data_IF_808248051715
#
_entry.id   IF_808248051715
#
_cell.length_a   1.000
_cell.length_b   1.000
_cell.length_c   1.000
_cell.angle_alpha   90.00
_cell.angle_beta   90.00
_cell.angle_gamma   90.00
#
_symmetry.space_group_name_H-M   'P 1'
#
loop_
_entity.id
_entity.type
_entity.pdbx_description
1 polymer ?
#
# COMPACT_ATOMS: atom_id res chain seq x y z
N UNK A 1 12.08 -1.51 -29.62
CA UNK A 1 12.49 -1.95 -28.05
C UNK A 1 12.14 -1.64 -27.06
N UNK A 2 11.00 -0.23 -26.61
CA UNK A 2 10.33 -0.18 -25.63
C UNK A 2 8.86 -0.74 -25.58
N UNK A 3 8.45 -1.40 -26.73
CA UNK A 3 7.21 -2.24 -27.04
C UNK A 3 7.75 -3.30 -26.46
N UNK A 4 8.76 -4.20 -26.25
CA UNK A 4 8.55 -5.55 -25.56
C UNK A 4 8.77 -5.18 -24.32
N UNK A 5 9.10 -4.37 -24.13
CA UNK A 5 9.38 -3.80 -22.46
C UNK A 5 7.76 -4.11 -21.70
N UNK A 6 7.01 -3.19 -22.59
CA UNK A 6 5.59 -2.86 -21.66
C UNK A 6 4.81 -4.66 -22.17
N UNK A 7 4.89 -4.95 -23.00
CA UNK A 7 4.32 -6.10 -23.58
C UNK A 7 4.58 -7.56 -22.36
N UNK A 8 6.06 -7.39 -21.70
CA UNK A 8 6.68 -8.37 -21.00
C UNK A 8 6.30 -8.06 -19.71
N UNK A 9 5.98 -6.63 -18.85
CA UNK A 9 5.47 -6.04 -17.74
C UNK A 9 3.73 -6.00 -17.91
N UNK A 10 3.24 -5.89 -18.84
CA UNK A 10 1.99 -5.72 -18.74
C UNK A 10 0.86 -6.39 -19.10
N UNK A 11 1.68 -7.70 -19.89
CA UNK A 11 0.88 -9.09 -20.38
C UNK A 11 0.10 -8.91 -21.49
N UNK A 12 -0.92 -9.34 -21.58
CA UNK A 12 -2.04 -9.08 -22.66
C UNK A 12 -1.99 -7.64 -22.70
N UNK A 13 -2.04 -7.15 -21.56
CA UNK A 13 -2.44 -5.74 -21.22
C UNK A 13 -1.87 -5.00 -22.36
N UNK A 14 -0.38 -4.88 -22.69
CA UNK A 14 0.48 -4.03 -22.60
C UNK A 14 0.39 -3.83 -24.56
N UNK A 15 -0.42 -4.96 -24.90
CA UNK A 15 -0.26 -5.50 -26.41
C UNK A 15 -1.34 -4.21 -26.80
N UNK A 16 -2.56 -4.09 -26.64
CA UNK A 16 -3.59 -3.55 -26.66
C UNK A 16 -3.06 -1.74 -25.85
N UNK A 17 -2.24 -1.29 -25.04
CA UNK A 17 -1.84 0.28 -24.92
C UNK A 17 -0.77 0.19 -26.17
N UNK A 18 0.17 -0.39 -26.78
CA UNK A 18 0.86 -0.64 -27.65
C UNK A 18 -0.13 -0.14 -28.91
N UNK A 19 -0.87 -1.07 -29.06
CA UNK A 19 -1.96 -1.03 -30.18
C UNK A 19 -2.75 0.17 -30.48
N UNK A 20 -3.10 0.41 -29.44
CA UNK A 20 -3.73 1.69 -28.76
C UNK A 20 -2.93 3.08 -29.92
N UNK A 21 -1.39 3.61 -29.07
CA UNK A 21 -0.83 4.63 -29.14
C UNK A 21 -0.19 4.41 -30.71
N UNK A 22 0.13 3.09 -31.20
CA UNK A 22 0.11 2.93 -33.09
C UNK A 22 -1.36 3.07 -33.91
N UNK A 23 -2.13 3.09 -32.95
CA UNK A 23 -3.02 3.85 -34.46
C UNK A 23 -3.32 2.63 -35.11
N UNK A 24 -3.53 1.69 -34.58
CA UNK A 24 -4.29 0.31 -35.43
C UNK A 24 -5.95 0.32 -34.97
N UNK A 25 -6.33 0.61 -35.63
CA UNK A 25 -7.81 0.90 -35.37
C UNK A 25 -8.42 -0.22 -36.31
N UNK A 26 -8.22 -0.75 -37.24
CA UNK A 26 -8.65 -2.01 -37.47
C UNK A 26 -9.11 -2.69 -36.12
N UNK A 27 -8.60 -3.54 -35.03
CA UNK A 27 -9.24 -4.31 -34.00
C UNK A 27 -9.84 -3.26 -33.14
N UNK A 28 -10.19 -2.09 -33.22
CA UNK A 28 -11.42 -1.59 -31.86
C UNK A 28 -12.35 -1.63 -32.76
N UNK A 29 -12.99 -1.65 -34.07
CA UNK A 29 -13.91 -1.48 -34.76
C UNK A 29 -15.41 -2.18 -33.75
N UNK A 30 -14.88 -3.05 -32.88
CA UNK A 30 -16.04 -4.12 -31.66
C UNK A 30 -16.09 -3.69 -30.67
N UNK A 31 -14.74 -2.86 -29.92
CA UNK A 31 -14.49 -2.38 -28.69
C UNK A 31 -14.57 -0.58 -28.96
N UNK A 32 -15.59 -0.14 -27.88
CA UNK A 32 -15.83 1.93 -28.25
C UNK A 32 -14.91 1.94 -27.31
N UNK A 33 -14.20 2.85 -28.52
CA UNK A 33 -12.63 3.53 -28.00
C UNK A 33 -12.79 4.35 -27.59
N UNK A 34 -13.89 5.01 -26.66
CA UNK A 34 -14.30 5.54 -25.31
C UNK A 34 -14.51 4.62 -24.28
N UNK A 35 -14.60 3.67 -24.18
CA UNK A 35 -14.13 2.44 -23.05
C UNK A 35 -12.69 2.19 -22.64
N UNK A 36 -11.80 2.22 -24.04
CA UNK A 36 -10.43 2.25 -23.59
C UNK A 36 -10.24 3.47 -23.05
N UNK A 37 -10.47 4.13 -23.07
CA UNK A 37 -9.98 5.99 -23.10
C UNK A 37 -10.95 5.86 -21.40
N UNK A 38 -12.09 5.68 -21.32
CA UNK A 38 -12.44 5.75 -19.65
C UNK A 38 -11.83 5.00 -19.21
N UNK A 39 -11.48 3.44 -19.22
CA UNK A 39 -10.36 2.51 -18.16
C UNK A 39 -9.11 3.01 -17.70
N UNK A 40 -8.29 4.17 -19.17
CA UNK A 40 -7.03 4.56 -19.17
C UNK A 40 -7.18 5.15 -18.01
N UNK A 41 -8.03 6.62 -18.18
CA UNK A 41 -8.19 7.71 -17.59
C UNK A 41 -8.69 6.98 -16.03
N UNK A 42 -9.52 6.06 -15.76
CA UNK A 42 -9.58 5.52 -14.64
C UNK A 42 -8.79 5.08 -13.42
N UNK A 43 -7.58 4.02 -14.45
CA UNK A 43 -6.65 3.42 -14.30
C UNK A 43 -5.79 4.43 -13.65
N UNK A 44 -5.39 5.60 -14.37
CA UNK A 44 -4.49 6.57 -13.57
C UNK A 44 -5.07 7.51 -12.40
N UNK A 45 -6.20 7.28 -12.60
CA UNK A 45 -7.06 7.62 -11.10
C UNK A 45 -7.29 6.81 -10.15
N UNK A 46 -6.52 5.67 -10.48
CA UNK A 46 -6.31 4.97 -9.06
C UNK A 46 -5.07 4.98 -8.52
N UNK A 47 -4.46 4.87 -9.62
CA UNK A 47 -2.87 5.04 -9.67
C UNK A 47 -2.53 6.14 -8.49
N UNK A 48 -3.22 7.24 -9.19
CA UNK A 48 -3.07 8.45 -8.16
C UNK A 48 -3.49 8.32 -6.96
N UNK A 49 -4.58 7.87 -6.37
CA UNK A 49 -5.36 7.36 -5.39
C UNK A 49 -4.63 6.52 -4.40
N UNK A 50 -4.47 5.76 -5.23
CA UNK A 50 -3.46 4.64 -4.43
C UNK A 50 -1.62 5.59 -4.05
N UNK A 51 -1.05 6.47 -4.87
CA UNK A 51 -0.65 6.85 -4.36
C UNK A 51 -0.12 7.65 -2.49
N UNK A 52 -1.62 8.09 -3.06
CA UNK A 52 -2.12 9.11 -2.08
C UNK A 52 -2.15 8.51 -0.29
N UNK A 53 -2.69 7.12 -0.51
CA UNK A 53 -2.84 6.50 0.57
C UNK A 53 -1.60 5.79 0.77
N UNK A 54 -0.86 5.77 -0.28
CA UNK A 54 0.69 4.80 0.10
C UNK A 54 1.70 6.41 0.43
N UNK A 55 1.20 7.36 0.47
CA UNK A 55 2.24 8.56 1.17
C UNK A 55 1.77 8.98 2.57
N UNK A 56 0.61 8.93 3.08
CA UNK A 56 0.01 8.74 4.24
C UNK A 56 0.97 7.47 4.55
N UNK A 57 0.42 6.75 4.43
CA UNK A 57 0.60 5.25 5.26
C UNK A 57 1.95 5.02 5.51
N UNK A 58 3.07 5.69 4.83
CA UNK A 58 4.73 6.09 4.80
C UNK A 58 5.02 7.10 5.99
N UNK A 59 4.06 7.99 6.42
CA UNK A 59 3.98 9.59 7.13
C UNK A 59 3.80 8.35 8.55
N UNK A 60 2.24 8.13 8.79
CA UNK A 60 2.19 7.04 9.80
C UNK A 60 2.93 6.23 10.35
N UNK A 61 3.48 5.35 9.68
CA UNK A 61 4.70 4.84 9.79
C UNK A 61 5.84 4.83 10.50
N UNK A 62 6.35 6.59 9.91
CA UNK A 62 7.89 6.68 10.53
C UNK A 62 7.21 7.38 11.79
N UNK A 63 5.80 8.06 11.87
CA UNK A 63 5.24 8.93 13.28
C UNK A 63 5.36 7.60 14.62
N UNK A 64 4.78 6.21 14.18
CA UNK A 64 4.60 5.33 15.19
C UNK A 64 5.87 4.92 15.53
N UNK A 65 7.31 5.36 14.49
CA UNK A 65 8.51 4.49 14.87
C UNK A 65 9.29 5.54 15.72
N UNK A 66 8.70 6.83 14.94
CA UNK A 66 8.95 7.59 16.44
C UNK A 66 9.02 7.87 17.92
N UNK A 67 7.79 7.85 17.62
CA UNK A 67 6.91 7.73 19.24
C UNK A 67 7.71 6.09 20.12
N UNK A 68 7.62 5.51 19.15
CA UNK A 68 8.34 4.23 19.97
C UNK A 68 9.73 4.19 20.55
N UNK A 69 10.48 5.01 19.67
CA UNK A 69 11.91 4.79 19.54
C UNK A 69 11.87 5.06 21.28
N UNK A 70 11.36 7.03 21.11
CA UNK A 70 11.62 7.78 22.57
C UNK A 70 10.40 7.30 23.43
N UNK A 71 9.41 6.25 23.46
CA UNK A 71 8.66 5.50 24.48
C UNK A 71 9.73 4.59 25.13
N UNK A 72 10.56 3.42 24.27
CA UNK A 72 11.48 2.45 24.63
C UNK A 72 12.77 3.37 25.15
N UNK A 73 13.23 4.69 24.89
CA UNK A 73 14.64 5.19 25.41
C UNK A 73 14.52 5.19 26.66
N UNK A 74 13.10 5.85 26.65
CA UNK A 74 12.48 6.59 28.64
C UNK A 74 12.15 5.23 29.76
N UNK A 75 12.04 4.02 28.61
CA UNK A 75 11.21 2.78 29.55
C UNK A 75 11.63 1.43 28.92
N UNK A 76 13.15 1.18 28.63
CA UNK A 76 13.86 -0.07 28.31
C UNK A 76 12.71 -1.37 28.75
N UNK A 77 12.06 -1.50 29.49
CA UNK A 77 11.58 -2.79 29.97
C UNK A 77 9.89 -2.74 29.38
N UNK A 78 9.45 -1.56 29.15
CA UNK A 78 8.03 -1.70 28.38
C UNK A 78 7.43 -3.01 27.43
N UNK A 79 6.57 -3.44 27.84
CA UNK A 79 5.75 -4.59 27.06
C UNK A 79 4.91 -4.08 26.11
N UNK A 80 4.97 -4.52 25.53
CA UNK A 80 4.39 -4.17 23.62
C UNK A 80 2.88 -3.67 24.01
N UNK A 81 2.09 -4.74 24.84
CA UNK A 81 0.62 -3.88 25.43
C UNK A 81 0.22 -2.21 25.80
N UNK A 82 1.57 -1.97 26.13
CA UNK A 82 1.75 -0.87 27.01
C UNK A 82 2.59 0.34 25.94
N UNK A 83 3.56 -0.44 25.24
CA UNK A 83 4.07 0.39 24.19
C UNK A 83 3.27 1.12 22.86
N UNK A 84 2.13 0.25 22.35
CA UNK A 84 0.83 0.34 21.85
C UNK A 84 0.02 1.43 22.17
N UNK A 85 -0.32 1.06 23.48
CA UNK A 85 -1.44 1.96 24.04
C UNK A 85 -1.10 3.41 24.28
N UNK A 86 0.44 3.36 24.56
CA UNK A 86 1.16 4.80 23.94
C UNK A 86 1.35 5.67 22.93
N UNK A 87 1.35 4.87 21.66
CA UNK A 87 1.50 5.47 20.45
C UNK A 87 0.16 6.24 20.59
N UNK A 88 0.02 7.38 20.14
CA UNK A 88 -1.57 8.12 19.89
C UNK A 88 -1.07 9.11 18.25
N UNK A 89 -1.84 8.90 17.19
CA UNK A 89 -1.49 9.31 16.03
C UNK A 89 -2.57 10.34 15.92
N UNK A 90 -2.29 11.92 15.18
CA UNK A 90 -3.19 12.59 15.30
C UNK A 90 -3.16 12.24 13.49
N UNK A 91 -4.09 11.41 13.49
CA UNK A 91 -5.31 11.27 11.81
C UNK A 91 -5.64 12.55 11.37
N UNK A 92 -6.20 13.56 11.84
CA UNK A 92 -6.35 14.57 11.19
C UNK A 92 -5.53 15.84 10.84
N UNK A 93 -4.48 15.68 11.51
CA UNK A 93 -3.02 16.67 11.13
C UNK A 93 -2.42 15.99 10.38
N UNK A 94 -2.03 14.85 9.83
CA UNK A 94 -1.32 13.87 9.05
C UNK A 94 -1.75 14.01 7.84
N UNK A 95 -3.37 13.41 8.03
CA UNK A 95 -4.17 13.74 6.76
C UNK A 95 -4.02 14.92 5.89
N UNK A 96 -4.62 16.14 6.66
CA UNK A 96 -4.37 17.63 5.86
C UNK A 96 -3.22 18.15 5.66
N UNK A 97 -2.06 17.43 6.53
CA UNK A 97 -0.85 17.84 6.14
C UNK A 97 0.02 17.13 4.85
N UNK A 98 -0.52 15.90 4.48
CA UNK A 98 0.26 14.80 3.74
C UNK A 98 -0.58 14.15 2.82
N UNK A 99 -1.99 14.57 2.08
CA UNK A 99 -2.91 14.20 1.53
C UNK A 99 -2.86 15.33 0.45
N UNK A 100 -2.64 14.40 -1.02
CA UNK A 100 -2.26 15.50 -2.10
C UNK A 100 -3.33 15.40 -2.84
N UNK A 101 -4.33 14.88 -2.78
CA UNK A 101 -5.66 14.35 -3.47
C UNK A 101 -7.03 13.96 -2.76
N UNK A 102 -8.06 14.56 -3.10
CA UNK A 102 -9.30 14.26 -2.00
C UNK A 102 -9.52 12.91 -2.02
N UNK A 103 -9.02 11.59 -2.95
CA UNK A 103 -8.93 10.50 -2.98
C UNK A 103 -7.94 9.62 -2.48
N UNK A 104 -8.81 7.99 -1.73
CA UNK A 104 -7.98 6.77 -1.40
C UNK A 104 -8.11 5.72 -2.18
N UNK A 105 -7.13 5.29 -2.76
CA UNK A 105 -7.56 3.38 -3.38
C UNK A 105 -6.54 2.48 -2.23
N UNK A 106 -6.83 1.54 -1.80
CA UNK A 106 -6.26 0.07 -2.03
C UNK A 106 -4.90 0.02 -2.96
N UNK A 107 -4.23 -0.84 -2.69
CA UNK A 107 -3.36 -1.27 -4.15
C UNK A 107 -4.12 -2.39 -4.69
N UNK A 108 -4.65 -3.29 -4.01
CA UNK A 108 -5.89 -4.32 -4.63
C UNK A 108 -7.20 -3.89 -4.70
N UNK A 109 -7.03 -2.76 -4.16
CA UNK A 109 -8.50 -2.34 -4.60
C UNK A 109 -8.98 -1.55 -6.01
N UNK A 110 -9.92 -2.47 -6.65
CA UNK A 110 -10.46 -1.36 -7.68
C UNK A 110 -11.66 -0.05 -7.31
N UNK A 111 -11.61 0.17 -6.01
CA UNK A 111 -12.76 1.30 -5.41
C UNK A 111 -11.99 2.43 -4.55
N UNK A 112 -12.54 3.39 -4.99
CA UNK A 112 -11.82 4.73 -5.08
C UNK A 112 -12.71 5.37 -3.69
N UNK A 113 -12.13 5.29 -2.87
CA UNK A 113 -13.15 6.08 -1.43
C UNK A 113 -12.45 7.83 -1.24
N UNK A 114 -13.52 8.37 -0.83
CA UNK A 114 -12.85 9.97 -0.09
C UNK A 114 -12.00 9.50 1.04
N UNK A 115 -11.16 10.68 0.90
CA UNK A 115 -9.85 10.40 2.01
C UNK A 115 -10.44 11.14 3.08
N UNK A 116 -11.14 10.37 4.10
CA UNK A 116 -11.50 11.09 5.43
C UNK A 116 -10.32 10.11 6.77
N UNK A 117 -10.54 10.78 7.91
CA UNK A 117 -9.81 9.74 9.02
C UNK A 117 -10.43 8.35 9.05
N UNK A 118 -11.63 7.87 9.22
CA UNK A 118 -12.08 6.50 8.75
C UNK A 118 -11.55 5.54 7.87
N UNK A 119 -11.57 6.28 6.57
CA UNK A 119 -11.37 5.29 5.68
C UNK A 119 -9.59 5.24 5.82
N UNK A 120 -9.15 6.22 5.95
CA UNK A 120 -7.39 6.48 6.16
C UNK A 120 -7.04 5.46 7.31
N UNK A 121 -7.48 5.66 8.16
CA UNK A 121 -7.52 4.87 9.70
C UNK A 121 -7.24 3.15 9.30
N UNK A 122 -8.68 2.99 8.47
CA UNK A 122 -9.44 1.53 8.36
C UNK A 122 -8.57 1.03 7.28
N UNK A 123 -7.73 1.86 6.34
CA UNK A 123 -7.10 0.87 5.24
C UNK A 123 -5.45 0.71 5.72
N UNK A 124 -5.24 1.85 6.88
CA UNK A 124 -3.87 1.60 6.67
C UNK A 124 -3.54 0.78 8.46
N UNK A 125 -4.46 0.73 9.61
CA UNK A 125 -4.21 0.11 10.51
C UNK A 125 -5.70 -0.50 11.08
N UNK A 126 -6.03 -1.98 9.98
CA UNK A 126 -7.25 -2.39 9.98
C UNK A 126 -7.36 -3.67 10.65
N UNK A 127 -5.74 -3.83 11.50
CA UNK A 127 -5.63 -4.90 12.62
C UNK A 127 -4.31 -4.49 13.05
N UNK A 128 -4.64 -4.42 14.70
CA UNK A 128 -3.45 -4.33 15.56
C UNK A 128 -2.37 -5.26 15.06
N UNK A 129 -2.42 -6.47 14.53
CA UNK A 129 -1.19 -7.38 13.31
C UNK A 129 -0.85 -6.46 13.19
N UNK A 130 -1.07 -5.43 12.34
CA UNK A 130 -0.11 -4.36 11.79
C UNK A 130 0.97 -3.38 12.21
N UNK A 131 0.22 -3.15 13.58
CA UNK A 131 1.19 -2.34 14.06
C UNK A 131 2.09 -3.40 14.56
N UNK A 132 2.40 -4.34 15.27
CA UNK A 132 3.33 -5.74 15.16
C UNK A 132 4.55 -5.54 14.22
N UNK A 133 4.02 -5.96 13.05
CA UNK A 133 4.52 -5.82 11.90
C UNK A 133 5.22 -4.36 11.31
N UNK A 134 5.00 -3.15 11.88
CA UNK A 134 5.55 -2.39 11.83
C UNK A 134 6.43 -1.87 12.57
N UNK A 135 6.07 -2.47 13.63
CA UNK A 135 7.56 -2.46 14.97
C UNK A 135 8.77 -3.82 14.28
N UNK A 136 8.44 -4.89 14.41
CA UNK A 136 9.13 -5.85 13.91
C UNK A 136 9.96 -5.64 12.57
N UNK A 137 9.35 -5.04 11.44
CA UNK A 137 10.37 -4.57 10.12
C UNK A 137 11.51 -3.22 10.35
N UNK A 138 11.20 -3.13 11.84
CA UNK A 138 11.87 -1.64 11.92
C UNK A 138 12.94 -2.58 13.07
N UNK A 139 13.13 -3.25 13.42
CA UNK A 139 13.64 -3.83 14.66
C UNK A 139 13.77 -3.34 15.95
N UNK A 140 12.45 -2.84 16.10
CA UNK A 140 11.99 -2.71 17.40
C UNK A 140 10.58 -4.17 18.14
N UNK A 141 11.84 -5.04 18.20
CA UNK A 141 11.93 -6.59 19.06
C UNK A 141 11.57 -6.33 20.22
N UNK A 142 10.42 -6.01 20.99
CA UNK A 142 9.87 -5.96 22.17
C UNK A 142 10.14 -7.72 22.88
N UNK A 143 10.79 -7.70 24.06
CA UNK A 143 11.04 -8.70 24.48
C UNK A 143 9.64 -9.70 25.41
N UNK A 144 9.02 -10.02 24.35
CA UNK A 144 8.08 -11.11 24.33
C UNK A 144 7.69 -11.65 22.66
N UNK A 145 7.95 -13.21 23.45
CA UNK A 145 8.02 -14.24 22.57
C UNK A 145 9.46 -14.42 21.53
N UNK A 146 10.24 -15.25 21.71
CA UNK A 146 11.52 -15.73 21.43
C UNK A 146 11.44 -17.05 21.02
N UNK A 147 10.06 -17.80 20.59
CA UNK A 147 9.64 -18.82 19.98
C UNK A 147 9.04 -18.88 18.85
N UNK A 148 8.38 -17.46 18.44
CA UNK A 148 8.30 -17.67 16.59
C UNK A 148 9.34 -17.04 15.82
N UNK A 149 10.35 -18.21 15.27
CA UNK A 149 10.89 -18.33 14.28
C UNK A 149 10.27 -17.41 13.28
N UNK A 150 11.50 -16.37 12.68
CA UNK A 150 11.12 -15.47 11.55
C UNK A 150 10.47 -16.39 10.24
N UNK A 151 9.25 -16.20 10.67
CA UNK A 151 8.81 -16.38 9.33
C UNK A 151 8.48 -15.55 7.91
N UNK A 152 9.94 -15.60 7.07
CA UNK A 152 9.74 -14.79 5.80
C UNK A 152 9.16 -15.17 4.99
N UNK A 153 7.93 -13.97 5.04
CA UNK A 153 6.62 -14.52 4.45
C UNK A 153 7.27 -14.11 3.08
N UNK A 154 8.43 -13.72 2.51
CA UNK A 154 8.87 -13.80 0.87
C UNK A 154 8.92 -16.02 0.90
N UNK A 155 9.72 -16.55 1.77
CA UNK A 155 9.66 -17.95 1.58
C UNK A 155 8.46 -18.33 1.72
N UNK A 156 7.02 -18.16 3.12
CA UNK A 156 6.07 -18.89 2.64
C UNK A 156 5.23 -18.60 1.25
N UNK A 157 5.57 -17.45 0.77
CA UNK A 157 4.60 -17.23 -0.84
C UNK A 157 5.95 -17.80 -1.55
N UNK A 158 7.04 -18.43 -1.79
CA UNK A 158 7.54 -19.00 -3.00
C UNK A 158 7.24 -20.48 -2.30
N UNK A 159 6.86 -21.07 -0.97
CA UNK A 159 6.91 -22.31 -0.95
C UNK A 159 5.43 -22.63 -0.82
N UNK A 160 4.16 -21.72 -1.11
CA UNK A 160 2.74 -21.86 -1.44
C UNK A 160 2.92 -21.94 -3.01
N UNK A 161 3.70 -21.32 -3.84
CA UNK A 161 3.81 -21.22 -5.18
C UNK A 161 4.80 -22.97 -5.97
N UNK A 162 5.40 -23.33 -4.93
CA UNK A 162 6.60 -24.16 -5.22
C UNK A 162 5.82 -25.42 -5.10
N UNK A 163 4.37 -25.91 -4.33
CA UNK A 163 3.62 -26.72 -3.68
C UNK A 163 2.51 -27.11 -4.52
N UNK A 164 2.67 -26.69 -5.96
CA UNK A 164 1.62 -27.29 -6.60
C UNK A 164 2.38 -27.94 -7.77
#
# INVERSE_FOLDING_TARGET
MSNLWLETFLGKVGKYIIMFVNGDVKYFSSIPTMLILVTLIYGIFLAIASCNLKRIEKRVIREIIRQAKVIIDNNPGINYVNLINKIVIDWQELIKKYSFFPLISQESGLWVNKTNVVNVRDNIMHDDRKMHLILDRHGIALLEDRRQVRRNLYLEYIHRINKK
#
